data_IF_270479932921
#
_entry.id   IF_270479932921
#
_cell.length_a   1.000
_cell.length_b   1.000
_cell.length_c   1.000
_cell.angle_alpha   90.00
_cell.angle_beta   90.00
_cell.angle_gamma   90.00
#
_symmetry.space_group_name_H-M   'P 1'
#
loop_
_entity.id
_entity.type
_entity.pdbx_description
1 polymer ?
#
# COMPACT_ATOMS: atom_id res chain seq x y z
N UNK A 1 -16.42 7.65 31.04
CA UNK A 1 -16.70 6.77 30.12
C UNK A 1 -16.70 7.81 28.77
N UNK A 2 -15.96 7.18 27.70
CA UNK A 2 -15.09 8.25 26.21
C UNK A 2 -16.82 8.51 26.05
N UNK A 3 -16.81 9.19 25.51
CA UNK A 3 -18.25 9.45 24.08
C UNK A 3 -18.15 8.30 23.22
N UNK A 4 -18.98 8.14 23.26
CA UNK A 4 -18.75 6.85 22.06
C UNK A 4 -18.93 7.88 20.76
N UNK A 5 -19.05 9.15 20.51
CA UNK A 5 -19.23 9.95 19.29
C UNK A 5 -17.66 10.17 19.30
N UNK A 6 -17.18 10.64 20.38
CA UNK A 6 -15.42 10.87 20.44
C UNK A 6 -14.92 9.40 19.67
N UNK A 7 -15.18 8.11 19.91
CA UNK A 7 -14.48 6.59 19.73
C UNK A 7 -14.92 6.53 17.77
N UNK A 8 -16.01 6.94 17.46
CA UNK A 8 -16.71 6.69 15.96
C UNK A 8 -15.40 7.71 15.23
N UNK A 9 -15.21 8.94 16.02
CA UNK A 9 -14.35 9.71 15.28
C UNK A 9 -13.10 9.68 15.00
N UNK A 10 -12.56 9.34 16.24
CA UNK A 10 -11.00 8.49 16.54
C UNK A 10 -11.20 7.57 15.39
N UNK A 11 -11.54 6.30 15.49
CA UNK A 11 -12.38 4.99 14.15
C UNK A 11 -11.86 5.60 12.80
N UNK A 12 -12.67 6.45 12.73
CA UNK A 12 -12.72 6.90 11.48
C UNK A 12 -11.15 7.87 11.05
N UNK A 13 -10.69 8.75 11.72
CA UNK A 13 -9.41 9.53 11.52
C UNK A 13 -8.52 8.34 11.51
N UNK A 14 -8.28 7.14 11.99
CA UNK A 14 -7.42 6.10 12.13
C UNK A 14 -7.40 5.71 10.95
N UNK A 15 -8.77 5.16 10.15
CA UNK A 15 -9.17 4.58 9.10
C UNK A 15 -8.50 5.15 7.68
N UNK A 16 -8.80 6.67 8.17
CA UNK A 16 -8.55 7.56 6.65
C UNK A 16 -7.30 7.94 6.97
N UNK A 17 -6.80 7.63 7.45
CA UNK A 17 -5.03 8.28 7.75
C UNK A 17 -4.52 6.34 7.23
N UNK A 18 -5.15 5.43 7.65
CA UNK A 18 -4.41 3.85 6.60
C UNK A 18 -4.53 4.03 5.50
N UNK A 19 -5.79 4.85 4.82
CA UNK A 19 -6.12 4.75 3.34
C UNK A 19 -5.08 5.38 3.07
N UNK A 20 -5.16 7.01 2.96
CA UNK A 20 -4.30 7.82 2.78
C UNK A 20 -3.11 8.00 2.42
N UNK A 21 -2.52 7.81 3.61
CA UNK A 21 -1.16 7.94 4.26
C UNK A 21 -0.60 6.74 4.16
N UNK A 22 -1.10 6.30 5.42
CA UNK A 22 -0.02 4.77 5.85
C UNK A 22 0.79 5.09 7.09
N UNK A 23 0.80 4.26 7.45
CA UNK A 23 0.90 2.52 7.27
C UNK A 23 -0.16 1.86 7.58
N UNK A 24 -0.64 1.06 7.44
CA UNK A 24 -1.73 -0.06 8.12
C UNK A 24 -2.84 -0.13 7.14
N UNK A 25 -2.84 0.10 5.72
CA UNK A 25 -3.89 -0.13 4.84
C UNK A 25 -3.95 -2.02 5.14
N UNK A 26 -3.12 -2.77 5.01
CA UNK A 26 -3.19 -3.96 5.07
C UNK A 26 -3.49 -4.92 6.47
N UNK A 27 -3.50 -3.79 7.49
CA UNK A 27 -3.45 -4.29 8.53
C UNK A 27 -1.83 -5.02 8.75
N UNK A 28 -1.79 -5.97 9.81
CA UNK A 28 -1.05 -7.27 10.24
C UNK A 28 -1.28 -8.21 9.58
N UNK A 29 -1.81 -8.19 8.05
CA UNK A 29 -1.99 -9.30 6.92
C UNK A 29 -0.73 -10.32 6.91
N UNK A 30 0.22 -9.19 6.35
CA UNK A 30 1.97 -10.08 6.58
C UNK A 30 2.56 -10.07 7.29
N UNK A 31 3.55 -10.36 8.53
CA UNK A 31 4.45 -10.71 9.14
C UNK A 31 5.85 -11.13 8.84
N UNK A 32 6.84 -9.89 9.13
CA UNK A 32 8.20 -10.78 9.30
C UNK A 32 8.57 -11.41 10.41
N UNK A 33 8.33 -12.54 10.61
CA UNK A 33 8.81 -13.90 11.92
C UNK A 33 9.74 -13.54 12.74
N UNK A 34 10.56 -13.07 11.68
CA UNK A 34 12.46 -12.84 12.69
C UNK A 34 11.89 -11.62 13.44
N UNK A 35 10.82 -10.72 13.15
CA UNK A 35 11.09 -9.21 14.11
C UNK A 35 10.20 -9.87 15.05
N UNK A 36 11.16 -10.25 16.32
CA UNK A 36 10.81 -10.41 17.53
C UNK A 36 9.68 -9.61 18.33
N UNK A 37 9.84 -8.20 18.52
CA UNK A 37 9.12 -7.59 19.19
C UNK A 37 7.96 -7.39 18.49
N UNK A 38 7.74 -7.42 17.28
CA UNK A 38 6.33 -7.45 16.64
C UNK A 38 5.72 -8.84 16.97
N UNK A 39 6.01 -9.94 16.96
CA UNK A 39 5.29 -11.76 16.94
C UNK A 39 4.72 -11.68 18.56
N UNK A 40 5.61 -11.00 19.42
CA UNK A 40 5.40 -10.52 20.98
C UNK A 40 4.04 -10.03 20.88
N UNK A 41 3.82 -9.25 20.22
CA UNK A 41 2.40 -8.48 20.51
C UNK A 41 0.97 -9.17 20.11
N UNK A 42 -0.22 -8.39 20.77
CA UNK A 42 -0.99 -9.39 19.91
C UNK A 42 -1.45 -8.22 19.15
N UNK A 43 -1.12 -8.92 17.68
CA UNK A 43 -1.55 -8.01 16.42
C UNK A 43 -2.80 -8.15 16.24
N UNK A 44 -4.20 -8.78 16.90
CA UNK A 44 -5.26 -8.81 16.50
C UNK A 44 -6.24 -7.22 16.82
N UNK A 45 -5.15 -6.40 18.72
CA UNK A 45 -6.11 -5.76 19.00
C UNK A 45 -4.62 -4.38 18.82
N UNK A 46 -3.54 -4.65 18.17
CA UNK A 46 -2.63 -3.63 18.03
C UNK A 46 -3.14 -2.94 16.37
N UNK A 47 -3.39 -1.53 16.99
CA UNK A 47 -3.80 -0.34 15.57
C UNK A 47 -2.67 -1.18 14.56
N UNK A 48 -3.10 -1.07 13.44
CA UNK A 48 -2.69 -0.72 11.82
C UNK A 48 -1.72 0.30 11.72
N UNK A 49 -1.47 1.52 12.33
CA UNK A 49 -1.04 2.82 11.97
C UNK A 49 0.19 2.41 12.77
N UNK A 50 0.38 1.78 13.62
CA UNK A 50 1.84 1.04 14.30
C UNK A 50 2.74 0.74 13.68
N UNK A 51 2.23 -0.01 12.68
CA UNK A 51 3.06 -0.95 11.80
C UNK A 51 4.13 -0.63 10.66
N UNK A 52 5.07 -0.06 11.24
CA UNK A 52 5.89 1.23 10.60
C UNK A 52 6.51 0.18 9.37
N UNK A 53 6.98 -0.96 9.64
CA UNK A 53 7.56 -2.17 8.51
C UNK A 53 6.56 -3.24 8.07
N UNK A 54 5.48 -2.14 7.58
CA UNK A 54 4.12 -3.07 6.59
C UNK A 54 4.85 -3.90 6.02
N UNK A 55 4.35 -5.32 5.82
CA UNK A 55 4.37 -5.77 4.18
C UNK A 55 3.23 -5.65 3.21
N UNK A 56 3.09 -5.29 2.32
CA UNK A 56 1.58 -5.43 1.56
C UNK A 56 2.04 -6.71 0.68
N UNK A 57 0.95 -7.13 -0.15
CA UNK A 57 1.17 -8.16 -1.07
C UNK A 57 0.43 -7.28 -2.76
N UNK A 58 0.58 -5.95 -2.58
CA UNK A 58 0.73 -5.74 -3.57
C UNK A 58 1.56 -4.33 -3.73
N UNK A 59 1.26 -3.76 -4.99
CA UNK A 59 2.60 -2.52 -5.24
C UNK A 59 1.39 -1.37 -4.12
N UNK A 60 2.23 -0.62 -3.55
CA UNK A 60 1.78 0.62 -2.75
C UNK A 60 0.82 1.49 -3.42
N UNK A 61 1.40 1.86 -4.48
CA UNK A 61 0.76 3.19 -5.37
C UNK A 61 -0.69 2.62 -5.31
N UNK A 62 -1.30 1.41 -5.21
CA UNK A 62 -2.23 0.81 -5.71
C UNK A 62 -3.55 0.95 -5.10
N UNK A 63 -2.82 1.67 -3.65
CA UNK A 63 -4.01 1.07 -2.21
C UNK A 63 -3.63 2.48 -1.90
N UNK A 64 -2.16 3.24 -1.65
CA UNK A 64 -2.05 4.79 -1.09
C UNK A 64 -2.43 5.50 -2.15
N UNK A 65 -3.30 6.91 -1.70
CA UNK A 65 -3.68 7.72 -2.10
C UNK A 65 -2.94 8.94 -2.38
N UNK A 66 -2.23 9.63 -1.15
CA UNK A 66 -1.89 10.88 -1.13
C UNK A 66 -0.33 10.76 -0.45
N UNK A 67 0.62 11.69 -0.37
CA UNK A 67 2.08 11.83 -0.18
C UNK A 67 2.93 10.77 -0.71
N UNK A 68 2.46 11.06 -2.39
CA UNK A 68 3.02 10.01 -3.10
C UNK A 68 4.25 10.98 -3.77
N UNK A 69 5.25 10.43 -3.88
CA UNK A 69 6.21 11.25 -5.05
C UNK A 69 6.77 10.69 -6.24
N UNK A 70 6.29 10.58 -7.11
CA UNK A 70 6.54 9.52 -8.11
C UNK A 70 7.77 9.98 -8.85
N UNK A 71 8.74 9.08 -10.09
CA UNK A 71 9.83 9.53 -10.32
C UNK A 71 9.62 10.65 -11.60
N UNK A 72 10.65 11.08 -12.46
CA UNK A 72 10.36 11.37 -13.51
C UNK A 72 10.02 10.34 -14.21
N UNK A 73 9.36 10.88 -15.12
CA UNK A 73 8.71 10.23 -16.31
C UNK A 73 9.44 10.92 -17.68
N UNK A 74 10.06 9.62 -18.50
CA UNK A 74 11.32 10.43 -19.57
C UNK A 74 10.47 9.01 -20.80
N UNK A 75 9.54 8.67 -20.75
CA UNK A 75 8.67 7.31 -21.67
C UNK A 75 8.20 7.81 -23.17
N UNK A 76 7.85 9.29 -22.77
CA UNK A 76 7.21 10.18 -23.61
C UNK A 76 5.65 9.87 -24.10
N UNK A 77 5.16 8.64 -22.79
CA UNK A 77 3.36 8.21 -22.94
C UNK A 77 2.11 9.34 -22.36
N UNK A 78 2.81 10.66 -22.14
CA UNK A 78 2.36 11.64 -21.54
C UNK A 78 0.88 11.73 -22.64
N UNK A 79 0.97 11.64 -23.72
CA UNK A 79 -0.30 11.41 -24.89
C UNK A 79 -0.90 10.04 -24.83
N UNK A 80 -0.53 9.05 -24.37
CA UNK A 80 -1.27 7.41 -24.62
C UNK A 80 -1.91 7.40 -22.69
N UNK A 81 -1.78 8.22 -21.97
CA UNK A 81 -1.88 7.45 -20.20
C UNK A 81 -3.40 8.11 -20.40
N UNK A 82 -4.56 7.95 -21.41
CA UNK A 82 -5.57 8.08 -20.82
C UNK A 82 -6.96 7.19 -21.09
N UNK A 83 -6.09 5.64 -21.33
CA UNK A 83 -7.03 4.67 -21.20
C UNK A 83 -7.07 4.21 -19.97
N UNK A 84 -8.21 4.06 -19.55
CA UNK A 84 -8.24 4.10 -17.92
C UNK A 84 -7.99 2.20 -17.61
N UNK A 85 -7.68 2.26 -16.04
CA UNK A 85 -7.05 1.20 -15.41
C UNK A 85 -8.15 -0.03 -16.00
N UNK A 86 -8.51 -1.08 -17.18
CA UNK A 86 -8.59 -2.02 -16.67
C UNK A 86 -7.57 -3.40 -17.31
N UNK A 87 -6.84 -3.29 -15.85
CA UNK A 87 -5.77 -4.59 -15.99
C UNK A 87 -6.50 -5.51 -15.16
N UNK A 88 -8.05 -5.80 -15.35
CA UNK A 88 -7.89 -7.05 -15.13
C UNK A 88 -7.57 -8.19 -16.18
N UNK A 89 -6.33 -9.09 -15.68
CA UNK A 89 -6.04 -9.78 -16.74
C UNK A 89 -7.10 -11.11 -17.17
N UNK A 90 -7.82 -10.57 -18.05
CA UNK A 90 -8.49 -11.68 -18.76
C UNK A 90 -8.11 -12.54 -18.97
N UNK A 91 -7.85 -13.28 -17.71
CA UNK A 91 -7.80 -15.18 -18.44
C UNK A 91 -9.28 -15.14 -19.53
N UNK A 92 -8.98 -15.38 -20.61
CA UNK A 92 -10.15 -16.28 -21.28
C UNK A 92 -10.68 -17.06 -21.06
N UNK A 93 -11.52 -17.16 -19.87
CA UNK A 93 -12.51 -18.20 -19.94
C UNK A 93 -13.80 -17.87 -20.79
N UNK A 94 -13.71 -19.15 -21.50
CA UNK A 94 -14.67 -19.20 -22.52
C UNK A 94 -16.01 -19.74 -20.85
N UNK A 95 -16.68 -18.86 -21.05
CA UNK A 95 -18.59 -19.45 -20.84
C UNK A 95 -19.29 -17.63 -19.55
N UNK A 96 -19.93 -16.92 -20.56
CA UNK A 96 -20.80 -16.26 -19.98
C UNK A 96 -20.31 -15.40 -19.30
N UNK A 97 -20.37 -14.15 -19.15
CA UNK A 97 -20.14 -12.89 -19.23
C UNK A 97 -21.72 -12.23 -18.43
N UNK A 98 -21.75 -12.27 -17.22
CA UNK A 98 -23.14 -11.30 -17.31
C UNK A 98 -22.28 -10.20 -16.85
N UNK A 99 -22.74 -9.48 -18.31
CA UNK A 99 -22.38 -7.69 -18.46
C UNK A 99 -22.98 -7.08 -17.21
N UNK A 100 -22.63 -6.44 -16.50
CA UNK A 100 -23.00 -5.48 -16.11
C UNK A 100 -23.10 -3.78 -16.37
N UNK A 101 -23.99 -3.85 -17.37
CA UNK A 101 -24.36 -2.38 -17.99
C UNK A 101 -23.48 -1.18 -17.98
N UNK A 102 -22.93 -0.66 -16.97
CA UNK A 102 -22.60 0.52 -16.41
C UNK A 102 -22.02 1.02 -18.00
N UNK A 103 -22.91 1.52 -18.80
CA UNK A 103 -23.11 2.93 -19.81
C UNK A 103 -21.74 3.77 -19.84
N UNK A 104 -20.24 3.41 -19.94
CA UNK A 104 -19.16 4.51 -19.96
C UNK A 104 -19.66 4.80 -21.11
N UNK A 105 -19.86 5.88 -21.40
CA UNK A 105 -20.37 6.74 -22.38
C UNK A 105 -19.57 8.25 -21.86
N UNK A 106 -18.11 8.12 -21.35
CA UNK A 106 -17.87 9.55 -21.92
C UNK A 106 -17.35 10.06 -22.92
N UNK A 107 -17.93 10.69 -23.58
CA UNK A 107 -17.24 11.62 -25.18
C UNK A 107 -16.06 11.82 -24.65
N UNK A 108 -14.96 11.50 -25.94
CA UNK A 108 -14.05 11.87 -26.13
C UNK A 108 -13.84 13.44 -26.37
N UNK A 109 -13.32 14.11 -25.31
CA UNK A 109 -13.07 15.44 -25.65
C UNK A 109 -11.65 15.81 -25.26
N UNK A 110 -10.89 15.94 -25.84
CA UNK A 110 -10.21 17.29 -26.57
C UNK A 110 -8.68 17.19 -25.17
N UNK A 111 -7.71 17.24 -25.85
CA UNK A 111 -6.17 17.17 -25.75
C UNK A 111 -5.63 18.57 -24.40
N UNK A 112 -6.25 18.08 -23.23
CA UNK A 112 -6.46 18.94 -21.97
C UNK A 112 -5.49 17.76 -21.22
N UNK A 113 -6.07 16.24 -20.94
CA UNK A 113 -5.53 15.32 -20.42
C UNK A 113 -4.05 14.98 -19.83
N UNK A 114 -3.03 15.69 -20.86
CA UNK A 114 -1.63 16.04 -20.42
C UNK A 114 -1.28 16.25 -18.86
N UNK A 115 -2.01 17.51 -19.02
CA UNK A 115 -1.38 18.50 -17.60
C UNK A 115 -2.15 17.59 -16.15
N UNK A 116 -3.24 17.18 -16.54
CA UNK A 116 -4.30 16.53 -15.07
C UNK A 116 -3.34 15.18 -14.76
N UNK A 117 -3.19 14.35 -15.64
CA UNK A 117 -2.73 13.23 -15.49
C UNK A 117 -1.28 13.58 -14.84
N UNK A 118 -0.71 14.75 -15.12
CA UNK A 118 0.85 14.70 -14.12
C UNK A 118 0.65 14.99 -13.08
N UNK A 119 -0.88 15.95 -12.69
CA UNK A 119 -0.54 16.35 -11.44
C UNK A 119 -1.38 14.81 -10.59
N UNK A 120 -2.19 13.98 -10.66
CA UNK A 120 -2.20 12.84 -10.93
C UNK A 120 -0.78 11.96 -10.16
N UNK A 121 0.78 12.32 -10.40
CA UNK A 121 1.81 11.67 -10.45
C UNK A 121 2.55 12.85 -9.95
N UNK A 122 2.64 13.41 -8.97
CA UNK A 122 3.40 14.45 -8.85
C UNK A 122 5.07 13.96 -8.72
N UNK A 123 5.91 14.65 -8.71
CA UNK A 123 7.23 14.38 -8.74
C UNK A 123 7.87 15.39 -7.43
N UNK A 124 7.25 16.40 -7.08
CA UNK A 124 7.83 17.39 -6.03
C UNK A 124 6.09 17.86 -4.69
N UNK A 125 6.65 17.69 -3.85
CA UNK A 125 5.72 18.34 -2.68
C UNK A 125 6.59 19.46 -1.89
N UNK A 126 6.24 20.42 -1.53
CA UNK A 126 7.09 21.73 -0.98
C UNK A 126 6.00 22.07 0.44
N UNK A 127 6.47 22.97 1.36
CA UNK A 127 6.45 23.56 1.99
C UNK A 127 6.80 25.16 2.01
N UNK A 128 5.49 26.49 2.36
CA UNK A 128 6.01 27.34 2.13
C UNK A 128 5.48 27.92 3.50
N UNK A 129 6.60 28.49 4.36
CA UNK A 129 6.17 29.34 5.95
C UNK A 129 7.00 30.55 5.94
N UNK A 130 6.37 31.44 6.89
CA UNK A 130 6.95 32.61 7.26
C UNK A 130 6.96 32.65 8.60
N UNK A 131 8.90 32.81 8.27
CA UNK A 131 9.55 33.50 9.75
C UNK A 131 9.44 35.25 10.24
N UNK A 132 9.79 35.81 11.20
CA UNK A 132 10.34 36.95 11.70
C UNK A 132 11.72 37.16 11.38
N UNK A 133 12.13 38.10 10.74
CA UNK A 133 13.78 38.17 10.56
C UNK A 133 14.97 37.96 11.81
N UNK A 134 14.09 38.40 12.92
CA UNK A 134 14.89 37.83 14.14
C UNK A 134 15.71 36.14 14.42
N UNK A 135 14.15 35.21 13.32
CA UNK A 135 14.64 33.50 13.60
C UNK A 135 15.83 33.73 12.57
N UNK A 136 15.96 34.09 11.39
CA UNK A 136 17.01 34.15 10.19
C UNK A 136 18.55 34.51 11.05
N UNK A 137 18.41 36.36 11.62
CA UNK A 137 19.59 36.66 12.70
C UNK A 137 20.73 35.40 13.26
N UNK A 138 20.06 34.26 13.83
CA UNK A 138 20.86 33.30 14.13
C UNK A 138 21.46 32.11 13.03
N UNK A 139 21.37 32.66 12.34
CA UNK A 139 21.72 31.86 10.65
C UNK A 139 21.55 30.65 10.24
N UNK A 140 20.64 30.02 11.19
CA UNK A 140 20.31 28.45 10.81
C UNK A 140 18.85 28.76 10.56
N UNK A 141 18.52 27.62 9.75
CA UNK A 141 17.09 27.01 9.63
C UNK A 141 16.97 25.69 9.60
N UNK A 142 16.00 24.64 10.07
CA UNK A 142 16.04 23.91 10.65
C UNK A 142 14.21 23.09 10.03
N UNK A 143 14.84 22.15 9.80
CA UNK A 143 13.07 21.00 9.28
C UNK A 143 13.31 19.72 8.98
N UNK A 144 12.41 19.19 9.40
CA UNK A 144 11.98 17.51 9.26
C UNK A 144 11.38 17.04 8.11
N UNK A 145 11.89 15.89 7.67
CA UNK A 145 11.42 15.61 6.89
C UNK A 145 10.86 14.31 7.03
N UNK A 146 10.38 12.99 7.12
CA UNK A 146 9.54 11.97 6.71
C UNK A 146 9.17 11.65 5.44
N UNK A 147 9.35 9.63 5.56
CA UNK A 147 8.91 9.18 4.17
C UNK A 147 8.72 7.64 4.50
N UNK A 148 8.30 6.94 3.78
CA UNK A 148 8.32 5.28 3.37
C UNK A 148 9.22 5.25 1.81
N UNK A 149 9.96 4.29 2.26
CA UNK A 149 10.34 3.46 0.79
C UNK A 149 10.12 2.00 1.01
N UNK A 150 9.72 1.78 -0.06
CA UNK A 150 8.72 -0.01 0.14
C UNK A 150 9.93 -0.41 -0.81
N UNK A 151 10.36 -1.42 -0.39
CA UNK A 151 11.20 -2.60 -1.05
C UNK A 151 10.91 -3.79 -1.60
N UNK A 152 10.97 -4.26 -1.93
CA UNK A 152 10.26 -5.49 -2.75
C UNK A 152 10.98 -6.36 -2.55
N UNK A 153 10.06 -7.28 -1.51
CA UNK A 153 11.47 -8.49 -1.25
C UNK A 153 11.22 -9.49 -2.03
N UNK A 154 12.59 -10.05 -2.25
CA UNK A 154 13.07 -11.11 -3.17
C UNK A 154 12.75 -12.50 -2.47
N UNK A 155 12.00 -13.65 -3.24
CA UNK A 155 12.11 -14.69 -2.98
C UNK A 155 13.08 -15.43 -3.11
N UNK A 156 13.67 -16.33 -2.63
CA UNK A 156 14.93 -17.27 -2.18
C UNK A 156 14.80 -18.45 -3.27
N UNK A 157 15.95 -19.13 -3.27
CA UNK A 157 15.74 -20.42 -3.92
C UNK A 157 15.81 -21.57 -2.61
N UNK A 158 15.99 -21.38 -1.24
CA UNK A 158 16.22 -22.33 -0.31
C UNK A 158 14.97 -21.93 0.65
N UNK A 159 14.07 -21.60 -0.11
CA UNK A 159 12.73 -21.30 0.78
C UNK A 159 12.85 -20.60 2.11
N UNK A 160 14.16 -19.61 2.30
CA UNK A 160 13.99 -19.17 3.73
C UNK A 160 12.80 -17.45 3.72
N UNK A 161 12.44 -17.13 2.86
CA UNK A 161 11.71 -16.28 2.64
C UNK A 161 10.02 -16.88 3.31
N UNK A 162 10.28 -18.00 2.49
CA UNK A 162 8.57 -18.85 2.92
C UNK A 162 8.75 -19.02 4.99
N UNK A 163 9.13 -19.44 5.12
CA UNK A 163 9.72 -19.50 6.28
C UNK A 163 9.72 -17.78 7.51
N UNK A 164 10.13 -17.00 6.67
CA UNK A 164 10.31 -15.75 7.44
C UNK A 164 9.49 -14.60 7.33
N UNK A 165 8.42 -14.72 6.06
CA UNK A 165 7.03 -14.02 6.48
C UNK A 165 5.90 -14.69 6.21
N UNK A 166 5.22 -14.68 6.99
CA UNK A 166 3.64 -15.17 7.39
C UNK A 166 2.56 -14.56 7.35
N UNK A 167 1.78 -15.05 7.45
CA UNK A 167 0.55 -14.22 6.60
C UNK A 167 -0.32 -14.94 8.09
N UNK A 168 -0.74 -13.82 8.53
CA UNK A 168 -1.51 -13.47 9.72
C UNK A 168 -2.57 -14.54 9.77
N UNK A 169 -3.25 -15.48 10.73
CA UNK A 169 -4.23 -16.10 10.86
C UNK A 169 -5.44 -15.44 11.44
N UNK A 170 -6.35 -15.22 10.54
CA UNK A 170 -8.01 -14.06 11.32
C UNK A 170 -8.85 -14.98 11.63
N UNK A 171 -8.69 -16.48 11.53
CA UNK A 171 -9.91 -17.48 11.84
C UNK A 171 -9.24 -18.47 12.96
N UNK A 172 -10.39 -19.02 13.63
CA UNK A 172 -10.08 -20.12 14.60
C UNK A 172 -8.75 -20.73 14.07
N UNK A 173 -7.59 -20.93 14.58
CA UNK A 173 -6.18 -21.74 14.12
C UNK A 173 -6.69 -23.23 14.13
N UNK A 174 -7.49 -24.35 15.16
CA UNK A 174 -7.81 -25.36 15.01
C UNK A 174 -9.17 -25.87 14.29
N UNK A 175 -9.65 -24.87 13.66
CA UNK A 175 -10.57 -24.94 12.64
C UNK A 175 -9.73 -25.12 11.39
N UNK A 176 -8.71 -24.36 11.05
CA UNK A 176 -7.74 -23.82 10.20
C UNK A 176 -6.94 -25.33 10.29
N UNK A 177 -5.95 -26.25 10.87
CA UNK A 177 -5.45 -26.96 10.87
C UNK A 177 -6.77 -28.11 10.16
N UNK A 178 -7.69 -28.67 10.66
CA UNK A 178 -8.74 -29.25 10.72
C UNK A 178 -9.30 -29.29 8.80
N UNK A 179 -9.28 -28.13 8.71
CA UNK A 179 -9.78 -27.94 7.21
C UNK A 179 -8.55 -28.36 5.97
N UNK A 180 -7.08 -28.08 7.03
CA UNK A 180 -5.65 -28.32 5.76
C UNK A 180 -5.56 -29.91 6.08
N UNK A 181 -5.94 -30.40 7.60
CA UNK A 181 -5.76 -32.33 7.29
C UNK A 181 -7.15 -32.72 6.59
N UNK A 182 -8.25 -32.14 6.23
CA UNK A 182 -9.19 -33.05 5.81
C UNK A 182 -9.24 -33.09 4.38
N UNK A 183 -8.59 -31.63 3.59
CA UNK A 183 -8.22 -31.62 2.15
C UNK A 183 -6.68 -32.18 2.23
N UNK A 184 -6.07 -32.53 2.69
CA UNK A 184 -4.41 -33.10 2.56
C UNK A 184 -3.37 -31.99 1.99
N UNK A 185 -4.11 -30.43 2.28
CA UNK A 185 -3.24 -29.68 2.00
C UNK A 185 -1.92 -29.54 2.49
N UNK A 186 -0.90 -30.45 2.82
CA UNK A 186 0.77 -30.40 3.29
C UNK A 186 1.44 -29.42 2.84
N UNK A 187 1.17 -28.93 1.97
CA UNK A 187 2.26 -27.44 1.71
C UNK A 187 1.88 -26.50 2.61
N UNK A 188 0.68 -26.18 3.21
CA UNK A 188 0.70 -25.16 4.36
C UNK A 188 0.80 -25.62 5.60
N UNK A 189 0.80 -24.59 6.80
CA UNK A 189 1.02 -25.60 7.97
C UNK A 189 0.95 -23.64 8.86
N UNK A 190 0.14 -24.02 9.85
CA UNK A 190 -0.03 -22.91 10.88
C UNK A 190 1.18 -23.35 12.53
N UNK A 191 2.23 -22.10 12.33
CA UNK A 191 3.18 -21.86 13.35
C UNK A 191 2.43 -20.39 14.16
N UNK A 192 2.30 -20.96 15.56
CA UNK A 192 2.08 -20.25 16.73
C UNK A 192 2.82 -19.11 17.00
N UNK A 193 2.94 -18.10 17.61
CA UNK A 193 4.24 -17.20 18.31
C UNK A 193 3.44 -16.06 18.85
N UNK A 194 3.51 -16.57 20.11
CA UNK A 194 2.76 -15.62 21.58
C UNK A 194 1.49 -15.99 21.31
N UNK A 195 -0.01 -14.88 21.22
CA UNK A 195 -1.32 -14.90 20.90
C UNK A 195 -1.33 -14.86 19.49
N UNK A 196 -0.37 -14.91 18.60
CA UNK A 196 -0.82 -15.38 17.32
C UNK A 196 -0.47 -16.45 16.50
N UNK A 197 -1.15 -16.88 15.33
CA UNK A 197 -1.57 -17.69 14.99
C UNK A 197 -0.61 -17.40 13.25
N UNK A 198 0.06 -17.66 12.40
CA UNK A 198 0.71 -17.27 11.15
C UNK A 198 0.33 -18.70 10.03
N UNK A 199 -0.31 -18.70 8.97
CA UNK A 199 -0.36 -19.37 7.78
C UNK A 199 0.91 -19.36 7.05
N UNK A 200 1.60 -20.21 6.60
CA UNK A 200 2.85 -20.39 5.91
C UNK A 200 2.77 -21.26 4.47
N UNK A 201 2.95 -21.37 4.05
CA UNK A 201 3.39 -21.76 2.27
C UNK A 201 4.65 -22.20 2.57
N UNK A 202 4.79 -23.75 2.52
CA UNK A 202 6.50 -24.42 1.86
C UNK A 202 7.06 -23.87 0.34
N UNK A 203 8.43 -23.70 0.32
CA UNK A 203 8.07 -23.67 -1.02
C UNK A 203 8.25 -25.06 -2.10
N UNK A 204 7.36 -24.41 -3.13
CA UNK A 204 7.15 -25.41 -3.67
C UNK A 204 6.96 -24.96 -5.22
N UNK A 205 7.15 -25.65 -6.22
CA UNK A 205 7.32 -25.92 -8.14
C UNK A 205 5.94 -24.67 -8.07
N UNK A 206 6.28 -23.58 -9.46
CA UNK A 206 5.10 -23.17 -10.06
C UNK A 206 3.67 -24.00 -10.80
N UNK A 207 4.52 -24.98 -10.43
CA UNK A 207 3.25 -26.27 -11.65
C UNK A 207 2.55 -26.84 -10.03
N UNK A 208 3.05 -27.20 -8.62
CA UNK A 208 2.37 -27.24 -7.97
C UNK A 208 1.63 -26.17 -7.44
N UNK A 209 1.44 -24.87 -7.78
CA UNK A 209 1.25 -23.61 -7.06
C UNK A 209 -0.08 -24.32 -8.06
N UNK A 210 -0.17 -23.93 -9.70
CA UNK A 210 -1.03 -23.98 -10.23
C UNK A 210 -2.40 -25.52 -9.41
N UNK A 211 -1.79 -26.16 -9.33
CA UNK A 211 -2.43 -27.72 -9.24
C UNK A 211 -3.25 -27.46 -7.69
N UNK A 212 -2.58 -26.82 -6.75
CA UNK A 212 -3.57 -26.06 -5.77
C UNK A 212 -4.25 -25.23 -5.50
N UNK A 213 -3.94 -24.17 -6.83
CA UNK A 213 -5.00 -23.06 -6.96
C UNK A 213 -6.59 -23.63 -7.73
N UNK A 214 -6.06 -24.65 -8.63
CA UNK A 214 -7.27 -25.78 -9.11
C UNK A 214 -7.92 -26.27 -8.03
N UNK A 215 -6.84 -27.26 -7.17
CA UNK A 215 -7.60 -28.37 -5.89
C UNK A 215 -8.83 -27.43 -4.89
N UNK A 216 -7.93 -26.01 -4.83
CA UNK A 216 -8.69 -25.01 -3.63
C UNK A 216 -9.85 -24.61 -4.65
N UNK A 217 -10.26 -24.69 -5.75
CA UNK A 217 -11.12 -23.59 -6.39
C UNK A 217 -12.05 -25.36 -6.26
N UNK A 218 -11.76 -26.45 -6.17
CA UNK A 218 -12.52 -27.58 -6.53
C UNK A 218 -13.29 -28.02 -5.13
N UNK A 219 -12.49 -27.78 -3.89
CA UNK A 219 -12.96 -27.66 -2.74
C UNK A 219 -13.89 -26.78 -2.11
N UNK A 220 -13.79 -25.28 -2.72
CA UNK A 220 -14.81 -24.71 -2.74
C UNK A 220 -16.52 -25.28 -3.14
N UNK A 221 -15.58 -25.35 -4.04
CA UNK A 221 -17.35 -25.86 -5.09
C UNK A 221 -17.58 -26.62 -4.44
N UNK A 222 -17.32 -28.12 -4.13
CA UNK A 222 -17.65 -29.13 -3.06
C UNK A 222 -18.48 -28.63 -1.98
N UNK A 223 -18.07 -27.99 -1.00
CA UNK A 223 -18.49 -26.87 -0.35
C UNK A 223 -19.70 -26.25 -0.11
N UNK A 224 -19.60 -25.30 -1.32
CA UNK A 224 -20.93 -24.63 -1.92
C UNK A 224 -22.39 -25.72 -2.21
N UNK A 225 -22.17 -26.73 -3.40
CA UNK A 225 -22.82 -27.43 -3.40
C UNK A 225 -23.51 -28.34 -2.15
N UNK A 226 -22.54 -29.00 -1.36
CA UNK A 226 -22.98 -29.63 -0.13
C UNK A 226 -23.97 -28.50 1.16
N UNK A 227 -23.51 -27.03 0.85
CA UNK A 227 -24.18 -26.35 1.31
C UNK A 227 -25.38 -25.73 0.82
N UNK A 228 -25.33 -25.69 -0.44
CA UNK A 228 -27.08 -25.38 -1.12
C UNK A 228 -27.78 -26.90 -0.77
N UNK A 229 -27.23 -27.81 -0.69
CA UNK A 229 -28.34 -29.02 -0.25
C UNK A 229 -28.70 -28.83 1.06
N UNK A 230 -28.08 -28.61 2.33
CA UNK A 230 -28.34 -28.38 3.50
C UNK A 230 -29.50 -27.34 3.29
N UNK A 231 -29.05 -26.31 2.79
CA UNK A 231 -30.17 -24.65 2.62
C UNK A 231 -31.41 -25.46 1.85
N UNK A 232 -31.14 -25.87 0.48
CA UNK A 232 -32.40 -25.99 0.50
C UNK A 232 -33.55 -27.34 1.41
N UNK A 233 -32.79 -28.32 2.23
CA UNK A 233 -33.31 -28.57 3.78
C UNK A 233 -34.51 -27.76 3.96
N UNK A 234 -34.21 -26.79 4.37
CA UNK A 234 -34.85 -25.51 5.13
C UNK A 234 -35.72 -24.32 4.37
N UNK A 235 -35.00 -24.29 3.54
CA UNK A 235 -35.85 -23.36 2.78
C UNK A 235 -35.05 -23.99 1.20
N UNK A 236 -36.36 -23.77 0.22
CA UNK A 236 -35.96 -23.77 -1.45
C UNK A 236 -35.86 -22.97 -1.99
N UNK A 237 -33.99 -22.94 -2.11
CA UNK A 237 -33.65 -21.53 -3.43
C UNK A 237 -33.92 -21.52 -4.56
N UNK A 238 -35.57 -20.99 -5.13
CA UNK A 238 -35.78 -21.01 -6.50
C UNK A 238 -35.10 -20.60 -7.00
N UNK A 239 -34.38 -19.78 -6.85
CA UNK A 239 -33.16 -19.06 -7.62
C UNK A 239 -31.69 -19.32 -8.34
N UNK A 240 -31.68 -20.36 -7.18
CA UNK A 240 -30.12 -20.85 -7.54
C UNK A 240 -30.48 -22.69 -8.15
N UNK A 241 -29.34 -22.73 -8.67
CA UNK A 241 -28.87 -24.48 -9.59
C UNK A 241 -27.87 -24.84 -8.67
N UNK A 242 -27.75 -25.94 -8.36
CA UNK A 242 -26.97 -27.07 -7.40
C UNK A 242 -25.37 -26.79 -8.57
N UNK A 243 -25.32 -26.72 -9.53
CA UNK A 243 -24.31 -26.99 -11.32
C UNK A 243 -23.83 -25.85 -10.67
N UNK A 244 -24.84 -24.27 -10.85
CA UNK A 244 -24.00 -23.16 -10.50
C UNK A 244 -23.72 -22.25 -9.24
N UNK A 245 -23.94 -23.21 -8.46
CA UNK A 245 -23.57 -22.57 -6.93
C UNK A 245 -22.15 -22.42 -6.58
N UNK A 246 -21.64 -21.88 -6.14
CA UNK A 246 -20.70 -20.68 -5.54
C UNK A 246 -20.99 -20.33 -4.45
N UNK A 247 -19.89 -20.50 -3.49
CA UNK A 247 -20.09 -19.63 -2.18
C UNK A 247 -20.37 -18.15 -2.22
N UNK A 248 -20.34 -17.63 -2.76
CA UNK A 248 -20.64 -15.96 -3.05
C UNK A 248 -21.88 -16.00 -3.43
N UNK A 249 -22.75 -16.31 -4.56
CA UNK A 249 -23.54 -16.13 -4.69
C UNK A 249 -24.44 -16.92 -4.02
N UNK A 250 -24.21 -18.11 -3.27
CA UNK A 250 -25.49 -18.94 -1.86
C UNK A 250 -25.20 -18.12 -1.35
N UNK A 251 -24.64 -17.50 -0.42
CA UNK A 251 -24.20 -16.37 0.95
C UNK A 251 -25.32 -15.27 0.54
N UNK A 252 -25.24 -14.72 -0.97
CA UNK A 252 -26.19 -13.48 -1.32
C UNK A 252 -27.42 -13.95 -1.09
N UNK A 253 -27.91 -15.32 -2.28
CA UNK A 253 -29.22 -15.33 -2.50
C UNK A 253 -30.05 -16.03 -0.75
N UNK A 254 -29.06 -16.32 0.07
CA UNK A 254 -29.64 -16.61 1.42
C UNK A 254 -29.95 -15.35 2.26
N UNK A 255 -28.91 -14.25 2.08
CA UNK A 255 -29.24 -12.84 2.50
C UNK A 255 -30.50 -12.31 1.90
N UNK A 256 -31.12 -12.47 0.83
CA UNK A 256 -31.93 -11.73 0.23
C UNK A 256 -33.54 -12.70 0.58
N UNK A 257 -33.48 -13.81 0.42
CA UNK A 257 -34.17 -14.36 0.89
C UNK A 257 -34.90 -14.61 2.54
N UNK A 258 -33.84 -14.29 3.43
CA UNK A 258 -33.80 -13.99 4.65
C UNK A 258 -34.26 -12.12 5.01
N UNK A 259 -34.06 -11.55 3.96
CA UNK A 259 -34.38 -10.17 3.90
C UNK A 259 -36.02 -10.19 3.24
N UNK A 260 -36.27 -10.73 2.70
CA UNK A 260 -37.92 -10.89 2.15
C UNK A 260 -38.84 -11.47 2.30
N UNK A 261 -38.25 -12.55 2.38
CA UNK A 261 -39.46 -13.76 2.65
C UNK A 261 -39.34 -14.53 3.97
N UNK A 262 -38.22 -14.83 4.40
CA UNK A 262 -38.18 -15.64 5.89
C UNK A 262 -38.97 -15.04 6.97
N UNK A 263 -39.58 -15.10 7.45
CA UNK A 263 -40.00 -14.68 8.70
C UNK A 263 -40.26 -15.40 10.19
N UNK A 264 -39.69 -17.04 9.79
CA UNK A 264 -39.57 -18.18 10.73
C UNK A 264 -38.41 -17.54 11.36
N UNK A 265 -38.45 -17.56 12.83
CA UNK A 265 -37.58 -17.26 13.74
C UNK A 265 -35.86 -18.41 13.60
N UNK A 266 -36.84 -19.68 13.82
CA UNK A 266 -36.10 -21.14 13.73
C UNK A 266 -35.04 -21.36 12.27
N UNK A 267 -36.01 -21.10 11.06
CA UNK A 267 -35.64 -21.56 9.92
C UNK A 267 -34.32 -19.96 9.78
N UNK A 268 -34.30 -19.12 9.84
CA UNK A 268 -33.56 -18.01 9.73
C UNK A 268 -32.23 -18.22 10.57
N UNK A 269 -32.08 -18.37 11.83
CA UNK A 269 -30.91 -19.37 12.59
C UNK A 269 -30.27 -20.47 12.11
N UNK A 270 -31.32 -21.20 11.44
CA UNK A 270 -30.41 -22.30 10.63
C UNK A 270 -29.98 -21.15 9.62
N UNK A 271 -30.49 -20.73 8.59
CA UNK A 271 -29.87 -20.30 7.79
C UNK A 271 -28.41 -18.81 8.07
N UNK A 272 -28.77 -18.84 8.61
CA UNK A 272 -28.05 -17.75 9.44
C UNK A 272 -26.50 -18.39 9.23
N UNK A 273 -26.38 -19.43 10.32
CA UNK A 273 -25.66 -20.88 10.78
C UNK A 273 -24.74 -21.21 9.12
N UNK A 274 -25.52 -21.68 8.44
CA UNK A 274 -25.12 -21.69 7.04
C UNK A 274 -24.30 -20.83 6.70
N UNK A 275 -24.52 -19.47 6.49
CA UNK A 275 -24.17 -17.97 6.02
C UNK A 275 -22.49 -18.08 6.85
N UNK A 276 -22.64 -18.60 8.12
CA UNK A 276 -21.17 -18.74 8.90
C UNK A 276 -20.13 -19.27 8.73
N UNK A 277 -21.05 -20.83 8.17
CA UNK A 277 -20.01 -21.53 7.36
C UNK A 277 -19.53 -21.27 6.39
N UNK A 278 -19.93 -20.58 5.25
CA UNK A 278 -19.51 -20.04 3.75
C UNK A 278 -18.82 -19.14 4.37
N UNK A 279 -18.67 -17.92 5.24
CA UNK A 279 -17.56 -17.17 5.20
C UNK A 279 -16.60 -17.66 6.07
N UNK A 280 -16.65 -18.72 6.97
CA UNK A 280 -15.46 -19.56 7.72
C UNK A 280 -14.67 -20.19 6.44
N UNK A 281 -15.72 -20.79 5.29
CA UNK A 281 -14.41 -21.51 4.23
C UNK A 281 -14.04 -20.46 3.68
N UNK A 282 -14.61 -19.73 2.95
CA UNK A 282 -14.15 -18.33 1.90
C UNK A 282 -12.63 -17.50 2.40
N UNK A 283 -13.09 -17.23 3.97
CA UNK A 283 -11.94 -16.90 4.87
C UNK A 283 -10.53 -17.96 4.74
N UNK A 284 -10.64 -18.99 5.04
CA UNK A 284 -9.95 -20.00 4.97
C UNK A 284 -9.13 -19.76 3.73
N UNK A 285 -9.96 -20.25 2.51
CA UNK A 285 -9.27 -20.17 1.13
C UNK A 285 -8.89 -19.21 0.45
N UNK A 286 -9.31 -18.19 0.92
CA UNK A 286 -8.75 -16.44 0.67
C UNK A 286 -7.72 -16.76 1.41
N UNK A 287 -7.11 -17.11 2.75
CA UNK A 287 -5.75 -17.10 3.29
C UNK A 287 -4.84 -17.74 2.30
N UNK A 288 -4.79 -18.90 1.55
CA UNK A 288 -4.61 -20.05 1.15
C UNK A 288 -4.31 -19.10 -0.52
N UNK A 289 -5.14 -18.95 -0.98
CA UNK A 289 -4.64 -18.22 -2.11
C UNK A 289 -4.20 -16.87 -2.25
N UNK A 290 -4.29 -16.01 -0.93
CA UNK A 290 -3.08 -15.17 -0.97
C UNK A 290 -1.68 -15.11 -0.98
N UNK A 291 -0.93 -16.21 -0.21
CA UNK A 291 0.08 -17.06 0.36
C UNK A 291 0.25 -17.73 -1.68
N UNK A 292 -0.72 -18.14 -2.09
CA UNK A 292 -0.03 -19.03 -3.40
C UNK A 292 -0.03 -17.69 -4.30
N UNK A 293 -0.50 -16.25 -4.79
CA UNK A 293 -0.83 -15.40 -5.21
C UNK A 293 0.75 -14.93 -5.41
N UNK A 294 1.04 -14.22 -3.82
CA UNK A 294 2.34 -13.70 -3.23
C UNK A 294 3.97 -14.86 -3.71
N UNK A 295 3.74 -16.25 -4.67
CA UNK A 295 4.56 -16.92 -5.04
C UNK A 295 4.30 -17.24 -6.27
N UNK A 296 3.29 -16.76 -7.05
CA UNK A 296 2.68 -17.08 -8.33
C UNK A 296 2.11 -15.73 -9.00
N UNK A 297 2.76 -14.89 -9.85
CA UNK A 297 2.15 -13.98 -10.51
C UNK A 297 1.36 -13.49 -9.98
N UNK A 298 1.62 -12.37 -8.78
CA UNK A 298 1.11 -11.22 -7.73
C UNK A 298 2.37 -10.33 -7.95
N UNK A 299 2.28 -9.67 -7.23
CA UNK A 299 3.31 -8.19 -6.97
C UNK A 299 4.51 -8.71 -6.13
N UNK A 300 4.05 -10.01 -5.24
CA UNK A 300 5.05 -10.51 -3.95
C UNK A 300 4.46 -9.79 -3.09
N UNK A 301 5.94 -9.37 -2.37
CA UNK A 301 5.57 -9.01 -0.67
C UNK A 301 6.33 -7.58 -1.05
N UNK A 302 5.72 -6.20 -0.57
CA UNK A 302 6.45 -5.07 -0.05
C UNK A 302 6.70 -4.49 1.21
N UNK A 303 7.55 -4.35 1.67
CA UNK A 303 8.45 -3.94 2.96
C UNK A 303 8.38 -2.27 3.05
N UNK A 304 7.84 -1.45 3.82
CA UNK A 304 7.91 -0.59 4.10
C UNK A 304 9.45 -0.17 5.39
N UNK A 305 9.89 0.29 4.58
CA UNK A 305 11.18 1.39 5.33
C UNK A 305 10.51 2.84 5.85
N UNK A 306 9.95 3.14 6.90
CA UNK A 306 10.21 4.40 7.29
C UNK A 306 12.07 4.98 7.60
N UNK A 307 11.50 6.47 7.04
CA UNK A 307 12.86 7.32 7.04
C UNK A 307 12.26 8.52 7.47
N UNK A 308 13.29 9.00 8.46
CA UNK A 308 13.46 10.44 9.02
C UNK A 308 14.66 11.22 8.98
N UNK A 309 14.69 11.80 8.20
CA UNK A 309 15.80 13.00 8.83
C UNK A 309 15.15 14.52 8.98
N UNK A 310 16.39 15.23 9.65
CA UNK A 310 16.49 16.35 10.24
C UNK A 310 17.67 17.24 9.46
N UNK A 311 17.26 18.40 8.87
CA UNK A 311 17.71 19.23 7.56
C UNK A 311 18.01 20.21 8.28
N UNK A 312 19.50 20.79 8.61
CA UNK A 312 20.10 22.00 9.15
C UNK A 312 20.58 22.81 8.26
N UNK A 313 20.15 24.70 7.81
CA UNK A 313 20.82 25.06 6.71
C UNK A 313 21.54 25.77 8.03
N UNK A 314 23.09 26.15 8.55
CA UNK A 314 23.62 27.10 8.47
C UNK A 314 24.58 27.78 8.36
N UNK A 315 25.13 29.05 8.62
CA UNK A 315 26.08 30.37 8.00
C UNK A 315 24.85 30.80 7.37
N UNK A 316 23.41 30.74 7.08
CA UNK A 316 22.61 31.33 6.20
C UNK A 316 22.66 32.99 6.34
N UNK A 317 23.92 33.19 5.53
CA UNK A 317 24.07 35.06 5.11
C UNK A 317 22.61 35.42 4.17
N UNK A 318 21.81 36.20 4.41
CA UNK A 318 20.53 37.07 3.97
C UNK A 318 20.69 38.33 4.54
N UNK A 319 20.88 39.05 3.67
CA UNK A 319 21.55 40.73 4.13
C UNK A 319 20.12 41.14 3.28
N UNK A 320 19.79 42.47 4.07
CA UNK A 320 18.27 42.73 3.60
C UNK A 320 18.64 43.53 2.19
N UNK A 321 19.46 43.54 1.49
CA UNK A 321 19.44 44.00 0.01
C UNK A 321 19.43 42.88 -0.65
N UNK A 322 19.16 41.84 0.06
CA UNK A 322 18.73 40.90 -1.51
C UNK A 322 17.52 40.02 -1.30
N UNK A 323 16.65 40.07 -1.99
CA UNK A 323 15.34 39.21 -2.00
C UNK A 323 15.34 38.52 -2.35
N UNK A 324 16.22 36.99 -2.70
CA UNK A 324 15.84 35.90 -3.00
C UNK A 324 17.10 35.21 -2.77
N UNK A 325 17.20 34.06 -2.10
CA UNK A 325 18.41 33.43 -2.17
C UNK A 325 18.10 31.66 -1.91
N UNK A 326 18.65 30.80 -3.36
CA UNK A 326 17.88 29.54 -3.24
C UNK A 326 19.12 28.76 -3.41
N UNK A 327 19.11 27.55 -2.30
CA UNK A 327 19.65 26.88 -2.37
C UNK A 327 18.94 25.57 -3.09
N UNK A 328 19.73 24.63 -4.16
CA UNK A 328 18.96 23.60 -4.75
C UNK A 328 20.18 22.43 -4.39
N UNK A 329 19.28 21.38 -4.67
CA UNK A 329 20.25 19.82 -4.38
C UNK A 329 21.27 19.81 -5.50
N UNK A 330 20.74 20.12 -6.82
CA UNK A 330 22.36 19.70 -7.82
C UNK A 330 23.15 20.88 -8.08
N UNK A 331 23.62 21.52 -6.68
CA UNK A 331 24.44 22.98 -6.31
C UNK A 331 25.44 23.01 -5.20
N UNK A 332 26.64 22.93 -5.73
CA UNK A 332 27.48 22.84 -4.51
C UNK A 332 26.73 24.58 -3.79
N UNK A 333 26.99 24.74 -2.49
CA UNK A 333 27.12 26.12 -1.79
C UNK A 333 27.87 25.84 -0.81
N UNK A 334 29.46 26.50 -0.99
CA UNK A 334 30.54 26.38 -0.58
C UNK A 334 30.52 27.63 0.77
N UNK A 335 29.49 28.17 0.99
CA UNK A 335 29.59 28.99 2.34
C UNK A 335 28.65 29.02 3.23
N UNK A 336 27.00 27.64 3.17
CA UNK A 336 26.20 27.38 3.83
C UNK A 336 26.62 25.72 4.51
N UNK A 337 26.56 25.58 5.76
CA UNK A 337 26.70 24.45 6.45
C UNK A 337 25.63 23.64 5.73
N UNK A 338 25.22 22.97 4.89
CA UNK A 338 24.17 22.39 5.02
C UNK A 338 24.08 20.28 5.64
N UNK A 339 23.55 20.49 6.63
CA UNK A 339 24.17 18.89 7.18
C UNK A 339 22.28 18.58 7.45
N UNK A 340 22.48 17.38 6.92
CA UNK A 340 21.09 16.45 6.95
C UNK A 340 21.86 15.46 8.39
N UNK A 341 20.75 14.82 9.40
CA UNK A 341 21.24 14.06 10.19
C UNK A 341 19.64 12.99 9.93
N UNK A 342 20.15 11.84 10.39
CA UNK A 342 19.33 10.95 10.34
C UNK A 342 18.93 10.59 11.59
N UNK A 343 17.93 9.41 11.72
CA UNK A 343 17.30 9.17 13.07
C UNK A 343 18.54 8.27 13.98
N UNK A 344 19.80 7.88 13.68
CA UNK A 344 20.99 7.58 14.70
C UNK A 344 22.00 8.42 14.72
N UNK A 345 21.70 9.55 13.94
CA UNK A 345 22.78 11.14 14.03
C UNK A 345 23.84 10.58 13.46
N UNK A 346 23.66 10.19 12.20
CA UNK A 346 25.03 10.35 11.41
C UNK A 346 24.46 11.84 10.43
N UNK A 347 25.89 11.77 10.16
CA UNK A 347 25.95 13.49 9.14
C UNK A 347 26.18 12.96 7.02
N UNK A 348 25.06 14.18 6.37
CA UNK A 348 24.98 13.94 5.42
C UNK A 348 25.33 15.26 5.03
N UNK A 349 26.50 15.62 4.14
CA UNK A 349 26.63 17.15 3.77
C UNK A 349 25.80 17.07 2.37
N UNK A 350 25.12 18.46 2.30
CA UNK A 350 23.79 18.67 1.06
C UNK A 350 22.92 18.16 0.95
N UNK A 351 21.76 18.63 0.25
CA UNK A 351 20.75 18.70 0.38
C UNK A 351 19.90 17.16 -1.16
N UNK A 352 21.21 16.78 -1.68
CA UNK A 352 21.29 15.81 -2.60
C UNK A 352 21.01 14.20 -1.85
N UNK A 353 20.40 13.38 -2.33
CA UNK A 353 20.18 12.32 -1.97
C UNK A 353 19.94 11.97 -0.66
N UNK A 354 18.94 13.03 0.07
CA UNK A 354 18.60 12.70 1.37
C UNK A 354 18.06 11.36 1.97
N UNK A 355 17.76 10.70 0.67
CA UNK A 355 17.88 9.17 0.84
C UNK A 355 18.17 8.64 -0.73
N UNK A 356 18.99 7.79 -0.66
CA UNK A 356 18.97 7.18 -1.67
C UNK A 356 18.98 5.21 -1.70
N UNK A 357 18.88 4.46 -2.33
CA UNK A 357 18.37 3.06 -2.60
C UNK A 357 18.95 3.02 -4.10
N UNK A 358 19.85 1.98 -4.30
CA UNK A 358 20.45 1.63 -5.58
C UNK A 358 19.57 0.09 -5.37
N UNK A 359 18.67 0.03 -6.68
CA UNK A 359 17.70 -0.94 -7.18
C UNK A 359 18.93 -1.99 -7.70
N UNK A 360 18.52 -3.14 -6.79
CA UNK A 360 19.31 -4.37 -7.28
C UNK A 360 18.95 -4.66 -8.26
N UNK A 361 20.23 -5.38 -9.07
CA UNK A 361 19.92 -5.95 -10.15
C UNK A 361 20.23 -5.17 -11.40
N UNK A 362 20.79 -3.89 -11.33
CA UNK A 362 21.23 -2.63 -12.60
C UNK A 362 21.92 -1.77 -11.68
N UNK A 363 23.19 -1.85 -11.76
CA UNK A 363 23.92 -0.93 -11.43
C UNK A 363 23.92 0.79 -11.36
N UNK A 364 23.41 1.21 -12.18
CA UNK A 364 22.64 2.31 -12.62
C UNK A 364 21.33 3.23 -12.44
N UNK A 365 20.61 2.17 -11.65
CA UNK A 365 19.20 2.46 -11.24
C UNK A 365 18.89 2.51 -9.92
N UNK A 366 18.90 3.56 -9.38
CA UNK A 366 18.15 3.80 -7.60
C UNK A 366 17.28 4.87 -7.86
N UNK A 367 16.55 4.58 -6.50
CA UNK A 367 15.86 5.56 -5.97
C UNK A 367 16.08 6.50 -5.54
N UNK A 368 15.59 8.16 -5.45
CA UNK A 368 16.49 8.76 -4.64
C UNK A 368 15.40 9.68 -4.07
N UNK A 369 15.48 10.37 -3.11
CA UNK A 369 14.88 11.63 -2.62
C UNK A 369 15.58 13.16 -2.45
N UNK A 370 15.67 14.07 -2.95
CA UNK A 370 16.60 15.31 -2.37
C UNK A 370 15.69 16.62 -2.34
N UNK A 371 16.09 17.68 -1.98
CA UNK A 371 15.24 18.98 -1.30
C UNK A 371 16.51 20.10 -2.00
N UNK A 372 15.08 20.91 -2.59
CA UNK A 372 15.27 22.53 -2.39
C UNK A 372 14.85 23.23 -1.52
N UNK A 373 15.97 24.33 -1.14
CA UNK A 373 15.20 25.31 -0.22
C UNK A 373 15.41 26.90 -0.59
N UNK A 374 14.38 27.76 -0.86
CA UNK A 374 14.45 29.15 -1.08
C UNK A 374 14.10 30.05 0.43
N UNK A 375 14.66 31.19 0.08
CA UNK A 375 14.71 32.06 1.17
C UNK A 375 14.32 33.52 0.40
N UNK A 376 13.27 34.01 1.01
CA UNK A 376 12.86 35.19 -0.13
C UNK A 376 11.80 36.25 0.73
N UNK A 377 12.24 37.87 0.38
CA UNK A 377 11.53 38.66 1.28
C UNK A 377 10.22 39.32 0.07
N UNK A 378 9.38 39.93 0.31
CA UNK A 378 8.27 40.50 -0.08
C UNK A 378 9.04 41.90 -1.11
N UNK A 379 9.29 41.89 -2.02
CA UNK A 379 10.07 43.21 -2.59
C UNK A 379 8.93 44.19 -2.70
N UNK A 380 7.44 44.24 -2.58
CA UNK A 380 6.40 45.11 -2.75
C UNK A 380 6.39 45.72 -0.96
N UNK A 381 6.54 45.16 -0.54
CA UNK A 381 6.63 45.83 0.98
C UNK A 381 7.61 45.50 2.26
N UNK A 382 8.50 46.73 2.69
CA UNK A 382 8.99 46.38 3.74
C UNK A 382 8.29 45.83 5.20
N UNK A 383 8.85 44.67 5.00
CA UNK A 383 8.16 44.04 6.38
C UNK A 383 9.35 42.92 7.12
N UNK A 384 9.37 42.90 8.45
CA UNK A 384 10.14 42.10 9.38
C UNK A 384 9.82 40.56 8.79
N UNK A 385 9.44 40.31 7.56
CA UNK A 385 8.81 38.75 7.20
C UNK A 385 9.66 38.05 6.68
N UNK A 386 10.55 36.84 6.69
CA UNK A 386 11.30 36.07 5.50
C UNK A 386 10.17 35.03 5.30
N UNK A 387 9.99 35.14 3.70
CA UNK A 387 9.40 33.39 3.12
C UNK A 387 9.97 32.47 3.45
N UNK A 388 9.87 31.26 3.50
CA UNK A 388 11.41 29.99 3.76
C UNK A 388 10.18 29.20 3.04
N UNK A 389 10.42 28.68 1.42
CA UNK A 389 10.01 27.51 0.87
C UNK A 389 11.40 26.14 0.92
N UNK A 390 10.26 24.86 1.00
CA UNK A 390 11.14 23.82 0.77
C UNK A 390 10.04 23.05 0.12
N UNK A 391 10.80 22.37 -0.54
CA UNK A 391 10.42 21.23 -1.83
C UNK A 391 11.27 20.42 -1.72
N UNK A 392 10.59 19.17 -1.51
CA UNK A 392 11.23 17.69 -1.78
C UNK A 392 11.03 17.59 -3.76
N UNK A 393 11.68 16.43 -4.10
CA UNK A 393 12.10 16.43 -5.33
C UNK A 393 12.09 14.89 -5.44
N UNK A 394 11.70 14.07 -5.88
CA UNK A 394 11.74 12.64 -6.54
C UNK A 394 13.25 12.59 -7.27
N UNK A 395 14.13 12.34 -7.00
CA UNK A 395 15.50 12.60 -7.86
C UNK A 395 15.69 11.08 -8.38
N UNK A 396 15.30 10.21 -8.20
CA UNK A 396 15.00 8.66 -8.73
C UNK A 396 15.67 8.50 -10.22
N UNK A 397 16.37 7.64 -10.60
CA UNK A 397 16.46 7.47 -11.95
C UNK A 397 15.24 7.20 -12.80
N UNK A 398 15.37 8.09 -14.07
CA UNK A 398 13.72 8.27 -14.64
C UNK A 398 13.38 7.39 -14.83
N UNK A 399 12.03 7.27 -15.56
CA UNK A 399 11.45 5.80 -16.47
C UNK A 399 11.56 5.78 -17.22
N UNK A 400 11.91 5.31 -18.05
CA UNK A 400 11.71 5.13 -19.95
C UNK A 400 11.49 3.38 -20.09
N UNK A 401 10.39 3.89 -21.54
CA UNK A 401 9.57 3.10 -21.77
C UNK A 401 10.56 2.10 -21.78
N UNK A 402 10.17 0.97 -21.42
CA UNK A 402 10.28 -0.77 -22.43
C UNK A 402 9.57 -1.14 -22.94
N UNK A 403 9.89 -0.60 -24.68
CA UNK A 403 9.09 -1.25 -25.41
C UNK A 403 8.74 -2.86 -25.64
N UNK A 404 9.70 -3.33 -25.19
CA UNK A 404 9.14 -5.30 -24.58
C UNK A 404 8.42 -5.19 -23.81
N UNK A 405 7.51 -4.10 -23.01
CA UNK A 405 6.98 -5.31 -21.86
C UNK A 405 5.64 -4.51 -21.84
N UNK A 406 5.32 -3.48 -22.61
CA UNK A 406 4.38 -2.93 -22.49
C UNK A 406 4.15 -2.04 -21.18
N UNK A 407 4.83 -1.55 -20.53
CA UNK A 407 4.89 -1.09 -18.81
C UNK A 407 4.84 0.70 -19.20
N UNK A 408 3.51 0.90 -18.65
CA UNK A 408 2.93 2.26 -18.29
C UNK A 408 3.20 2.82 -18.10
N UNK A 409 3.65 4.47 -17.73
CA UNK A 409 4.00 5.47 -16.50
C UNK A 409 3.19 5.59 -15.96
N UNK A 410 1.78 6.05 -16.26
CA UNK A 410 0.89 6.26 -15.67
C UNK A 410 -0.14 5.21 -15.27
N UNK A 411 0.35 4.10 -14.45
CA UNK A 411 -0.58 2.87 -13.85
C UNK A 411 0.25 2.95 -12.39
N UNK A 412 -0.70 2.84 -11.60
CA UNK A 412 -0.48 2.59 -10.56
C UNK A 412 0.14 1.22 -9.81
N UNK A 413 -0.14 0.13 -10.82
CA UNK A 413 0.20 -1.00 -10.65
C UNK A 413 1.52 -1.34 -11.28
N UNK A 414 2.23 -0.15 -11.78
CA UNK A 414 3.64 -0.47 -12.90
C UNK A 414 4.99 -0.73 -11.62
N UNK A 415 5.13 -1.59 -11.53
CA UNK A 415 6.65 -2.18 -10.15
C UNK A 415 7.47 -1.53 -10.73
N UNK A 416 8.05 -1.16 -11.68
CA UNK A 416 9.28 -0.14 -12.27
C UNK A 416 9.35 1.15 -11.22
N UNK A 417 8.09 1.90 -11.62
CA UNK A 417 7.74 3.28 -11.34
C UNK A 417 7.57 3.45 -9.11
N UNK A 418 6.73 1.94 -9.30
CA UNK A 418 6.43 2.02 -7.60
C UNK A 418 8.45 1.97 -6.69
N UNK A 419 9.21 0.83 -7.52
CA UNK A 419 10.37 0.93 -6.84
C UNK A 419 11.16 2.27 -6.58
N UNK A 420 10.50 3.49 -7.67
CA UNK A 420 11.26 4.32 -7.53
C UNK A 420 10.48 5.50 -6.79
N UNK A 421 9.16 5.09 -6.05
CA UNK A 421 8.06 5.96 -5.72
C UNK A 421 8.30 5.98 -3.73
N UNK A 422 8.17 7.35 -3.82
CA UNK A 422 8.04 7.36 -1.86
C UNK A 422 6.94 7.98 -1.78
N UNK A 423 6.43 7.31 -0.50
CA UNK A 423 5.52 7.09 -0.07
C UNK A 423 4.80 7.80 1.10
N UNK A 424 3.63 8.47 2.35
CA UNK A 424 3.28 9.04 3.21
C UNK A 424 4.41 10.61 3.33
N UNK A 425 4.58 10.68 2.20
CA UNK A 425 6.05 12.18 2.40
C UNK A 425 5.39 13.81 2.95
N UNK A 426 6.42 14.08 4.19
CA UNK A 426 5.62 14.76 4.87
C UNK A 426 6.88 15.71 5.28
N UNK A 427 7.13 17.41 5.43
CA UNK A 427 7.66 17.92 5.25
C UNK A 427 7.13 18.72 6.67
N UNK A 428 8.00 18.79 8.09
CA UNK A 428 7.39 19.45 9.51
C UNK A 428 8.50 20.17 9.67
N UNK A 429 7.91 21.91 10.52
CA UNK A 429 8.69 22.49 10.84
C UNK A 429 8.12 22.75 12.35
N UNK A 430 9.24 22.87 13.14
CA UNK A 430 8.68 23.22 14.68
C UNK A 430 9.33 24.59 15.22
N UNK A 431 8.29 25.37 15.53
CA UNK A 431 9.35 26.44 16.15
C UNK A 431 9.27 26.51 17.55
N UNK A 432 10.09 26.66 18.45
CA UNK A 432 10.01 26.63 19.66
C UNK A 432 9.61 28.34 20.11
N UNK A 433 8.22 28.50 19.88
CA UNK A 433 7.65 29.91 20.14
C UNK A 433 6.60 29.67 21.63
#
# INVERSE_FOLDING_TARGET
>A
MMDKVLQKRTALEIFIREQTLGPGINGYKYVDLENEVLVEKNLSTEPSLNYETEILDIVPAAIYSTGILFPEDKSGTCSEGAILDNNEQSETEDGVDEKDSQNNSMESEDVSNGVELNQMYPKTMGLTFCLKEESIEKGEITFDVSFRYYKKLKQDKEGKFNSKYGLLCEVDAEKFKAFLTEHKLVQFSILTKSENNFVLLYKISSEQITELKTSIRSIQKSYAENLYDKTNKIYSLPRLSKDKCYLSNLKSTIYYELKNSITDSNKRQELYAITQEIELIENITEHLRNLLDVYSGGYGLWQSNPIKKTIKLKGLDFPKAESKKSFLYNKPHPNEDIIVFDENGEKQKGLEHLYKFNIEDKLDEYASLSANVQVSRDSRKETDKIFVKVQLINTSTAFTLDKKKDSRYFSTFNEVVNQRTFFGVKISVENES
#
